data_IF_040606360324
#
_entry.id   IF_040606360324
#
_cell.length_a   1.000
_cell.length_b   1.000
_cell.length_c   1.000
_cell.angle_alpha   90.00
_cell.angle_beta   90.00
_cell.angle_gamma   90.00
#
_symmetry.space_group_name_H-M   'P 1'
#
loop_
_entity.id
_entity.type
_entity.pdbx_description
1 polymer ?
#
# COMPACT_ATOMS: atom_id res chain seq x y z
N UNK A 1 6.80 13.96 -3.31
CA UNK A 1 6.63 12.76 -2.32
C UNK A 1 4.98 12.73 -3.19
N UNK A 2 4.58 11.43 -4.26
CA UNK A 2 3.25 11.61 -4.89
C UNK A 2 2.54 9.94 -3.80
N UNK A 3 1.55 10.19 -3.11
CA UNK A 3 0.72 9.04 -1.98
C UNK A 3 -0.57 9.21 -3.12
N UNK A 4 -0.57 7.80 -3.42
CA UNK A 4 -2.68 7.67 -4.10
C UNK A 4 -2.74 6.75 -4.33
N UNK A 5 -4.27 6.32 -3.94
CA UNK A 5 -4.83 4.88 -3.91
C UNK A 5 -5.13 4.81 -5.37
N UNK A 6 -4.68 3.73 -5.71
CA UNK A 6 -5.04 2.72 -7.52
C UNK A 6 -6.23 2.82 -7.38
N UNK A 7 -6.97 3.24 -8.50
CA UNK A 7 -8.35 2.67 -9.29
C UNK A 7 -9.42 3.22 -8.24
N UNK A 8 -9.59 4.11 -8.22
CA UNK A 8 -10.54 5.44 -7.72
C UNK A 8 -11.76 5.18 -8.76
N UNK A 9 -12.38 4.89 -8.64
CA UNK A 9 -13.47 4.15 -10.29
C UNK A 9 -13.67 2.63 -10.32
N UNK A 10 -15.19 3.07 -10.97
CA UNK A 10 -15.24 1.63 -11.40
C UNK A 10 -14.40 0.71 -11.63
N UNK A 11 -13.24 0.55 -12.04
CA UNK A 11 -12.19 -0.49 -13.13
C UNK A 11 -11.75 -1.09 -12.28
N UNK A 12 -11.61 -1.01 -10.72
CA UNK A 12 -10.83 -2.18 -9.95
C UNK A 12 -11.50 -2.01 -8.94
N UNK A 13 -12.53 -3.20 -8.90
CA UNK A 13 -13.24 -3.52 -7.94
C UNK A 13 -12.64 -4.21 -6.62
N UNK A 14 -11.47 -4.88 -6.66
CA UNK A 14 -11.12 -5.33 -5.86
C UNK A 14 -11.55 -6.71 -4.99
N UNK A 15 -12.78 -7.29 -5.43
CA UNK A 15 -13.87 -8.22 -4.88
C UNK A 15 -13.13 -9.39 -4.86
N UNK A 16 -12.11 -9.64 -5.61
CA UNK A 16 -11.79 -11.25 -5.39
C UNK A 16 -10.41 -11.23 -4.29
N UNK A 17 -9.95 -12.60 -4.23
CA UNK A 17 -8.76 -12.63 -4.42
C UNK A 17 -7.37 -11.44 -4.98
N UNK A 18 -6.37 -11.22 -3.60
CA UNK A 18 -5.28 -10.21 -4.35
C UNK A 18 -4.49 -11.08 -5.02
N UNK A 19 -4.61 -12.68 -5.39
CA UNK A 19 -3.40 -13.08 -6.05
C UNK A 19 -2.56 -12.70 -7.17
N UNK A 20 -3.71 -12.10 -8.13
CA UNK A 20 -3.09 -11.48 -9.82
C UNK A 20 -2.28 -10.20 -8.99
N UNK A 21 -3.07 -9.41 -7.79
CA UNK A 21 -1.84 -8.11 -8.17
C UNK A 21 -0.45 -8.65 -7.06
N UNK A 22 -0.76 -9.35 -6.48
CA UNK A 22 0.51 -9.95 -5.60
C UNK A 22 1.34 -10.55 -6.76
N UNK A 23 0.88 -11.69 -8.00
CA UNK A 23 1.78 -11.89 -9.25
C UNK A 23 1.85 -10.56 -10.03
N UNK A 24 1.46 -9.84 -10.12
CA UNK A 24 2.20 -8.63 -10.78
C UNK A 24 2.91 -7.63 -10.11
N UNK A 25 2.82 -7.65 -8.74
CA UNK A 25 4.07 -6.83 -8.22
C UNK A 25 5.52 -7.66 -8.29
N UNK A 26 5.32 -9.10 -8.45
CA UNK A 26 6.35 -9.29 -8.69
C UNK A 26 7.25 -9.67 -10.08
N UNK A 27 6.57 -9.09 -10.57
CA UNK A 27 6.99 -9.21 -11.72
C UNK A 27 8.30 -8.47 -12.00
N UNK A 28 9.17 -7.64 -11.59
CA UNK A 28 10.43 -7.22 -12.02
C UNK A 28 11.62 -8.22 -11.21
N UNK A 29 10.65 -9.33 -10.33
CA UNK A 29 11.95 -9.75 -9.43
C UNK A 29 12.50 -10.89 -10.52
N UNK A 30 12.33 -11.58 -11.52
CA UNK A 30 12.82 -12.50 -12.26
C UNK A 30 13.73 -12.22 -13.35
N UNK A 31 13.13 -10.20 -13.30
CA UNK A 31 14.47 -9.65 -14.56
C UNK A 31 15.49 -9.13 -13.81
N UNK A 32 15.41 -8.97 -12.07
CA UNK A 32 16.74 -8.27 -11.23
C UNK A 32 17.92 -9.80 -10.64
N UNK A 33 16.68 -10.89 -10.91
CA UNK A 33 17.68 -12.24 -10.69
C UNK A 33 18.31 -12.40 -11.48
N UNK A 34 17.63 -12.54 -12.95
CA UNK A 34 18.70 -12.76 -14.28
C UNK A 34 19.94 -11.53 -14.61
N UNK A 35 19.66 -10.22 -13.70
CA UNK A 35 20.98 -9.59 -14.01
C UNK A 35 21.83 -9.68 -12.57
N UNK A 36 21.64 -10.72 -11.85
CA UNK A 36 22.58 -10.77 -11.11
C UNK A 36 22.07 -10.23 -9.55
N UNK A 37 21.24 -9.28 -9.69
CA UNK A 37 20.48 -8.50 -8.56
C UNK A 37 19.62 -8.87 -7.72
N UNK A 38 19.54 -8.37 -6.53
CA UNK A 38 18.50 -9.30 -5.61
C UNK A 38 17.55 -8.38 -5.44
N UNK A 39 15.95 -9.32 -5.79
CA UNK A 39 14.48 -8.02 -5.51
C UNK A 39 14.36 -8.01 -4.01
N UNK A 40 13.47 -6.87 -3.90
CA UNK A 40 13.34 -6.68 -2.41
C UNK A 40 11.87 -7.22 -2.25
N UNK A 41 12.25 -8.60 -1.33
CA UNK A 41 10.70 -9.30 -0.93
C UNK A 41 9.16 -8.55 -0.19
N UNK A 42 8.40 -8.47 -0.21
CA UNK A 42 7.55 -7.90 0.33
C UNK A 42 7.80 -7.40 2.01
N UNK A 43 7.41 -6.53 2.42
CA UNK A 43 7.52 -6.43 3.84
C UNK A 43 5.89 -5.26 4.23
N UNK A 44 6.38 -5.50 5.46
CA UNK A 44 5.08 -4.97 6.57
C UNK A 44 5.19 -4.24 7.31
N UNK A 45 4.60 -3.51 8.50
CA UNK A 45 5.01 -2.78 9.41
C UNK A 45 6.45 -2.98 10.60
N UNK A 46 6.10 -4.64 10.80
CA UNK A 46 7.05 -5.54 11.47
C UNK A 46 8.69 -5.92 10.57
N UNK A 47 7.71 -6.24 9.80
CA UNK A 47 8.96 -7.53 9.09
C UNK A 47 9.43 -6.76 7.48
N UNK A 48 10.50 -7.51 7.28
CA UNK A 48 11.34 -6.70 5.87
C UNK A 48 11.22 -8.24 5.07
N UNK A 49 10.69 -8.65 5.41
CA UNK A 49 10.91 -10.43 4.30
C UNK A 49 9.73 -11.41 4.81
N UNK A 50 8.34 -10.93 3.70
CA UNK A 50 7.13 -11.47 3.57
C UNK A 50 7.32 -12.01 2.23
N UNK A 51 6.60 -13.81 2.21
CA UNK A 51 6.16 -14.68 1.10
C UNK A 51 5.18 -13.72 0.30
N UNK A 52 5.08 -14.19 -0.84
CA UNK A 52 4.26 -13.99 -1.70
C UNK A 52 2.74 -14.66 -1.24
N UNK A 53 3.06 -15.54 -0.76
CA UNK A 53 1.74 -16.45 -0.08
C UNK A 53 1.01 -16.18 1.19
N UNK A 54 2.05 -15.94 1.93
CA UNK A 54 1.60 -14.79 3.16
C UNK A 54 0.82 -13.97 2.88
N UNK A 55 1.58 -12.81 2.21
CA UNK A 55 0.83 -11.69 1.74
C UNK A 55 -1.13 -12.09 1.07
N UNK A 56 -0.93 -13.42 0.26
CA UNK A 56 -2.52 -13.28 -0.52
C UNK A 56 -3.05 -14.18 0.75
N UNK A 57 -2.51 -15.12 1.64
CA UNK A 57 -3.23 -15.37 2.55
C UNK A 57 -4.10 -14.67 3.51
N UNK A 58 -2.88 -13.52 3.82
CA UNK A 58 -3.43 -13.04 4.87
C UNK A 58 -4.50 -11.82 4.41
N UNK A 59 -4.02 -11.11 3.68
CA UNK A 59 -5.56 -10.13 2.66
C UNK A 59 -6.49 -11.16 2.12
N UNK A 60 -6.44 -11.60 2.13
CA UNK A 60 -7.56 -13.07 1.66
C UNK A 60 -8.82 -13.59 2.73
N UNK A 61 -7.82 -13.74 3.93
CA UNK A 61 -8.51 -14.10 4.92
C UNK A 61 -8.84 -13.48 5.74
N UNK A 62 -8.71 -11.67 5.50
CA UNK A 62 -9.18 -10.72 6.12
C UNK A 62 -10.01 -9.78 5.92
N UNK A 63 -11.25 -10.60 5.63
CA UNK A 63 -11.94 -9.98 4.43
C UNK A 63 -13.73 -10.09 5.46
N UNK A 64 -13.87 -10.79 6.58
CA UNK A 64 -14.96 -11.16 7.19
C UNK A 64 -16.37 -10.04 7.11
N UNK A 65 -17.20 -10.41 6.86
CA UNK A 65 -18.09 -9.18 7.01
C UNK A 65 -18.36 -8.33 6.11
N UNK A 66 -17.52 -8.50 5.15
CA UNK A 66 -17.46 -7.62 3.46
C UNK A 66 -18.58 -8.29 2.57
N UNK A 67 -19.00 -7.42 1.93
CA UNK A 67 -19.74 -7.71 1.09
C UNK A 67 -19.58 -8.32 -0.12
N UNK A 68 -20.09 -9.02 -1.12
CA UNK A 68 -19.50 -9.74 -2.50
C UNK A 68 -19.35 -8.35 -3.09
N UNK A 69 -19.75 -7.40 -3.27
CA UNK A 69 -19.39 -6.13 -3.61
C UNK A 69 -18.66 -5.42 -3.51
N UNK A 70 -18.37 -5.53 -1.95
CA UNK A 70 -17.53 -4.52 -1.36
C UNK A 70 -15.90 -5.02 -1.88
N UNK A 71 -14.83 -3.89 -2.08
CA UNK A 71 -13.44 -4.25 -2.17
C UNK A 71 -13.01 -4.48 -1.20
N UNK A 72 -11.95 -5.67 -1.11
CA UNK A 72 -11.51 -6.19 -0.13
C UNK A 72 -10.24 -5.87 0.39
N UNK A 73 -9.54 -5.12 -0.77
CA UNK A 73 -8.15 -4.46 -0.42
C UNK A 73 -8.37 -3.36 -1.25
N UNK A 74 -7.17 -2.07 -1.05
CA UNK A 74 -6.54 -1.30 -2.01
C UNK A 74 -5.06 -1.43 -2.13
N UNK A 75 -4.73 -0.93 -3.23
CA UNK A 75 -3.38 -0.38 -4.04
C UNK A 75 -2.98 0.74 -3.79
N UNK A 76 -1.74 1.17 -2.88
CA UNK A 76 -1.45 2.34 -2.66
C UNK A 76 -0.06 2.54 -3.48
N UNK A 77 0.13 3.37 -4.25
CA UNK A 77 0.98 4.06 -5.10
C UNK A 77 1.95 4.91 -4.36
N UNK A 78 3.55 4.59 -3.85
CA UNK A 78 4.13 5.90 -3.07
C UNK A 78 5.59 6.07 -4.01
N UNK A 79 5.27 7.40 -4.53
CA UNK A 79 6.38 7.32 -5.42
C UNK A 79 7.45 9.17 -5.01
N UNK A 80 8.56 8.77 -4.81
CA UNK A 80 9.06 9.84 -4.16
C UNK A 80 10.04 10.66 -6.08
N UNK A 81 9.81 11.71 -5.53
CA UNK A 81 10.80 12.81 -6.50
C UNK A 81 12.18 12.06 -6.65
N UNK A 82 13.10 12.82 -8.13
CA UNK A 82 14.57 12.15 -8.05
C UNK A 82 15.11 13.06 -7.34
N UNK A 83 15.02 14.20 -6.67
CA UNK A 83 15.93 14.97 -5.51
C UNK A 83 15.27 14.24 -4.24
N UNK A 84 14.07 13.82 -4.18
CA UNK A 84 13.53 13.10 -2.72
C UNK A 84 14.51 11.71 -2.49
N UNK A 85 14.92 10.84 -4.19
CA UNK A 85 15.34 9.68 -3.76
C UNK A 85 17.16 9.96 -3.37
N UNK A 86 17.49 10.88 -4.08
CA UNK A 86 18.62 11.26 -3.63
C UNK A 86 19.38 11.87 -1.98
N UNK A 87 18.39 12.74 -1.50
CA UNK A 87 18.32 12.15 -0.16
C UNK A 87 17.92 11.24 0.60
N UNK A 88 17.66 10.45 -0.07
CA UNK A 88 17.17 8.96 0.41
C UNK A 88 18.49 8.09 0.98
N UNK A 89 19.10 8.34 -0.63
CA UNK A 89 20.72 7.80 0.01
C UNK A 89 21.18 7.51 -1.35
N UNK A 90 22.45 7.32 -1.42
CA UNK A 90 23.51 6.99 -2.50
C UNK A 90 22.88 5.89 -3.39
N UNK A 91 22.75 4.85 -2.93
CA UNK A 91 22.64 3.35 -3.49
C UNK A 91 20.90 3.41 -3.50
N UNK A 92 20.62 1.77 -4.14
CA UNK A 92 19.50 1.59 -4.43
C UNK A 92 18.95 0.62 -3.26
N UNK A 93 19.72 0.31 -2.58
CA UNK A 93 19.61 -0.28 -1.39
C UNK A 93 19.18 0.32 0.05
N UNK A 94 20.12 1.61 -0.37
CA UNK A 94 19.83 2.64 0.82
C UNK A 94 18.63 3.57 0.55
N UNK A 95 17.69 3.96 -0.40
CA UNK A 95 17.19 4.46 -1.03
C UNK A 95 15.78 3.15 -0.51
N UNK A 96 15.62 2.09 -0.95
CA UNK A 96 14.47 1.15 -0.40
C UNK A 96 14.38 0.76 0.87
N UNK A 97 15.75 0.90 1.89
CA UNK A 97 15.45 1.05 3.07
C UNK A 97 14.67 2.15 3.45
N UNK A 98 15.16 3.28 3.39
CA UNK A 98 14.54 5.17 3.52
C UNK A 98 12.95 4.54 3.03
N UNK A 99 12.82 4.15 2.06
CA UNK A 99 11.39 3.93 1.28
C UNK A 99 10.77 3.01 2.42
N UNK A 100 11.46 1.72 3.11
CA UNK A 100 10.45 1.32 3.76
C UNK A 100 10.12 1.84 4.90
N UNK A 101 10.79 2.60 6.10
CA UNK A 101 11.06 3.35 6.78
C UNK A 101 9.85 4.86 6.99
N UNK A 102 9.88 5.41 5.84
CA UNK A 102 9.38 6.67 5.10
C UNK A 102 7.48 6.13 5.45
N UNK A 103 7.59 4.83 4.54
CA UNK A 103 5.80 3.97 4.97
C UNK A 103 5.33 3.66 5.97
N UNK A 104 6.43 3.20 6.94
CA UNK A 104 6.23 2.82 8.19
C UNK A 104 5.70 4.08 9.08
N UNK A 105 6.59 5.02 9.27
CA UNK A 105 6.58 5.69 9.60
C UNK A 105 5.51 7.38 9.46
N UNK A 106 5.32 7.36 8.05
CA UNK A 106 4.86 8.45 7.74
C UNK A 106 3.52 8.11 6.82
N UNK A 107 3.64 7.09 6.22
CA UNK A 107 2.36 6.86 5.21
C UNK A 107 1.33 6.41 5.39
N UNK A 108 1.68 4.99 6.31
CA UNK A 108 0.72 4.38 6.94
C UNK A 108 0.17 5.13 7.95
N UNK A 109 1.22 5.65 8.63
CA UNK A 109 0.18 5.94 10.29
C UNK A 109 -0.65 7.58 10.03
N UNK A 110 -0.71 8.03 8.78
CA UNK A 110 -1.50 9.04 8.65
C UNK A 110 -2.37 8.55 7.37
N UNK A 111 -2.19 7.24 7.15
CA UNK A 111 -3.58 6.52 6.43
C UNK A 111 -4.07 5.94 7.61
N UNK A 112 -3.58 5.38 8.64
CA UNK A 112 -4.88 5.26 9.33
C UNK A 112 -5.57 6.43 9.99
N UNK A 113 -5.00 7.28 10.98
CA UNK A 113 -5.41 8.02 11.10
C UNK A 113 -6.39 9.07 10.47
N UNK A 114 -6.04 8.84 9.17
CA UNK A 114 -7.22 9.68 8.10
C UNK A 114 -8.91 8.73 8.09
N UNK A 115 -9.35 7.84 8.83
CA UNK A 115 -10.54 7.34 8.75
C UNK A 115 -10.86 7.83 10.53
N UNK A 116 -9.89 8.49 11.14
CA UNK A 116 -10.87 9.18 12.84
C UNK A 116 -11.45 8.19 13.52
N UNK A 117 -10.85 6.87 13.68
CA UNK A 117 -11.11 6.22 14.54
C UNK A 117 -10.09 5.80 15.51
N UNK A 118 -9.17 6.35 15.63
CA UNK A 118 -7.89 5.85 16.64
C UNK A 118 -7.08 5.00 16.25
N UNK A 119 -6.84 4.50 14.74
CA UNK A 119 -5.99 3.85 14.70
C UNK A 119 -4.74 4.32 14.42
N UNK A 120 -3.90 3.09 14.36
CA UNK A 120 -2.44 3.39 14.12
C UNK A 120 -1.92 2.27 13.08
N UNK A 121 -0.83 2.65 12.48
CA UNK A 121 -0.22 1.83 11.43
C UNK A 121 -0.55 0.43 11.54
N UNK A 122 -0.32 -0.05 13.26
CA UNK A 122 -0.31 -1.33 13.72
C UNK A 122 -1.29 -2.17 13.74
N UNK A 123 -2.00 -1.84 13.46
CA UNK A 123 -3.69 -1.91 13.29
C UNK A 123 -3.84 -2.36 11.87
N UNK A 124 -3.85 -1.90 11.15
CA UNK A 124 -3.56 -2.18 9.28
C UNK A 124 -3.00 -3.63 9.39
N UNK A 125 -3.62 -4.11 8.54
CA UNK A 125 -2.88 -5.67 7.32
C UNK A 125 -2.66 -5.24 6.47
N UNK A 126 -1.52 -4.73 5.90
CA UNK A 126 -1.00 -3.80 4.82
C UNK A 126 0.37 -4.65 4.37
N UNK A 127 0.74 -4.62 3.24
CA UNK A 127 1.76 -5.83 2.87
C UNK A 127 2.79 -4.45 1.48
N UNK A 128 3.96 -4.28 1.56
CA UNK A 128 4.67 -2.99 0.51
C UNK A 128 5.37 -4.47 -0.45
N UNK A 129 5.78 -3.36 -1.10
CA UNK A 129 6.73 -4.24 -2.25
C UNK A 129 7.16 -3.01 -2.74
N UNK A 130 8.74 -2.90 -2.86
CA UNK A 130 9.80 -1.92 -3.55
C UNK A 130 9.90 -2.56 -5.21
N UNK A 131 9.84 -1.38 -5.74
CA UNK A 131 9.93 -1.52 -6.63
C UNK A 131 11.08 -0.62 -7.88
N UNK A 132 12.24 -1.15 -8.28
CA UNK A 132 13.26 -0.34 -8.32
C UNK A 132 13.33 0.59 -10.10
N UNK A 133 12.56 0.24 -10.96
CA UNK A 133 12.64 0.74 -12.12
C UNK A 133 11.05 1.08 -12.45
N UNK A 134 10.59 1.84 -13.26
CA UNK A 134 9.67 2.37 -13.92
C UNK A 134 9.68 1.76 -15.75
N UNK A 135 8.39 0.94 -16.33
CA UNK A 135 8.88 0.68 -17.08
C UNK A 135 8.55 2.03 -18.37
N UNK A 136 8.30 3.44 -18.23
CA UNK A 136 8.42 4.58 -18.96
C UNK A 136 9.94 4.93 -19.51
N UNK A 137 10.08 5.73 -20.50
CA UNK A 137 10.80 5.99 -20.92
C UNK A 137 12.05 6.81 -20.02
N UNK A 138 12.25 7.37 -18.92
CA UNK A 138 13.23 7.57 -17.81
C UNK A 138 13.66 7.44 -17.12
N UNK A 139 13.81 6.11 -17.25
CA UNK A 139 14.46 5.18 -16.10
C UNK A 139 14.12 4.99 -14.61
N UNK A 140 15.13 4.36 -14.00
CA UNK A 140 15.29 3.98 -12.36
C UNK A 140 14.77 5.05 -11.36
N UNK A 141 13.57 5.30 -11.38
CA UNK A 141 12.50 5.83 -10.49
C UNK A 141 12.08 4.65 -9.31
N UNK A 142 12.79 4.95 -8.42
CA UNK A 142 12.42 3.23 -7.05
C UNK A 142 10.99 4.12 -6.62
N UNK A 143 9.67 3.04 -6.52
CA UNK A 143 8.53 3.66 -6.20
C UNK A 143 7.78 2.10 -5.33
N UNK A 144 7.22 2.53 -4.60
CA UNK A 144 6.53 1.39 -3.49
C UNK A 144 5.23 1.41 -4.17
N UNK A 145 4.66 0.06 -4.32
CA UNK A 145 3.25 -0.24 -4.44
C UNK A 145 2.77 -1.14 -2.55
N UNK A 146 1.70 -0.82 -2.28
CA UNK A 146 1.39 -1.02 -0.79
C UNK A 146 -0.22 -1.84 -0.99
N UNK A 147 -0.28 -3.27 -0.67
CA UNK A 147 -1.73 -4.05 -0.67
C UNK A 147 -1.99 -3.36 0.67
N UNK A 148 -2.91 -3.03 0.75
CA UNK A 148 -3.73 -3.00 2.44
C UNK A 148 -5.05 -3.25 2.23
N UNK A 149 -5.76 -4.04 2.98
CA UNK A 149 -7.03 -4.46 3.51
C UNK A 149 -8.01 -3.86 3.88
N UNK A 150 -9.26 -4.01 3.60
CA UNK A 150 -10.35 -2.97 3.48
C UNK A 150 -10.63 -2.91 5.33
N UNK A 151 -10.07 -3.89 6.38
CA UNK A 151 -10.80 -4.15 7.43
C UNK A 151 -9.23 -4.48 7.83
N UNK A 152 -8.81 -3.66 9.41
CA UNK A 152 -7.99 -3.55 10.38
C UNK A 152 -7.64 -5.04 10.55
N UNK A 153 -6.65 -5.65 11.13
CA UNK A 153 -6.24 -6.89 11.58
C UNK A 153 -6.98 -7.32 12.14
N UNK A 154 -7.14 -8.64 12.04
CA UNK A 154 -7.65 -9.79 12.64
C UNK A 154 -9.12 -9.66 11.96
N UNK A 155 -9.78 -9.26 10.89
CA UNK A 155 -11.14 -8.97 10.39
C UNK A 155 -11.63 -7.70 11.63
N UNK A 156 -11.26 -6.97 11.86
CA UNK A 156 -11.48 -6.24 12.83
C UNK A 156 -12.66 -5.15 11.91
N UNK A 157 -12.10 -3.52 12.25
CA UNK A 157 -13.13 -2.10 11.27
C UNK A 157 -12.85 -2.41 10.07
N UNK A 158 -13.77 -2.07 9.39
CA UNK A 158 -13.85 -1.74 8.00
C UNK A 158 -13.75 -0.23 7.93
N UNK A 159 -12.28 -0.35 7.20
CA UNK A 159 -11.86 1.11 6.70
C UNK A 159 -11.69 1.41 4.94
N UNK A 160 -12.01 2.50 4.44
CA UNK A 160 -11.96 2.64 3.06
C UNK A 160 -11.48 3.83 2.83
N UNK A 161 -10.32 4.24 1.73
CA UNK A 161 -10.22 5.60 1.53
C UNK A 161 -11.32 6.29 0.55
N UNK A 162 -11.65 5.61 0.14
CA UNK A 162 -12.96 6.03 -1.06
C UNK A 162 -14.39 6.35 0.24
N UNK A 163 -14.49 6.32 1.04
CA UNK A 163 -15.21 6.92 1.54
C UNK A 163 -15.79 8.54 1.45
N UNK A 164 -16.40 8.99 0.80
CA UNK A 164 -16.56 10.45 0.77
C UNK A 164 -16.82 11.16 2.01
N UNK A 165 -15.97 12.57 1.92
CA UNK A 165 -16.23 13.23 2.89
C UNK A 165 -17.61 13.96 3.44
N UNK A 166 -18.89 13.76 2.47
CA UNK A 166 -19.52 14.51 2.67
C UNK A 166 -20.62 14.04 3.70
N UNK A 167 -20.45 12.94 4.05
CA UNK A 167 -21.14 12.58 5.49
C UNK A 167 -20.98 13.19 6.23
N UNK A 168 -22.05 13.83 7.27
CA UNK A 168 -22.14 14.04 8.83
C UNK A 168 -22.43 13.02 9.81
N UNK A 169 -22.35 12.04 9.23
CA UNK A 169 -22.21 10.64 10.06
C UNK A 169 -21.22 10.40 10.54
N UNK A 170 -20.99 10.35 11.86
CA UNK A 170 -20.05 9.32 12.55
C UNK A 170 -19.94 7.63 12.35
N UNK A 171 -20.35 6.96 10.69
CA UNK A 171 -21.11 5.41 10.64
C UNK A 171 -19.88 5.39 9.55
N UNK A 172 -19.78 4.33 9.40
CA UNK A 172 -19.34 3.60 7.94
C UNK A 172 -17.73 3.17 8.07
N UNK A 173 -16.99 3.05 7.19
CA UNK A 173 -15.39 2.57 7.16
C UNK A 173 -14.81 3.70 7.64
N UNK A 174 -15.06 4.93 7.28
CA UNK A 174 -14.49 6.10 8.02
C UNK A 174 -15.13 7.03 8.58
N UNK A 175 -14.81 7.72 10.02
CA UNK A 175 -15.71 8.47 10.42
C UNK A 175 -15.55 9.84 10.02
N UNK A 176 -16.33 10.79 9.36
CA UNK A 176 -16.60 11.82 8.90
C UNK A 176 -15.78 12.42 7.47
N UNK A 177 -15.42 10.78 6.76
CA UNK A 177 -15.04 10.41 5.29
C UNK A 177 -13.29 10.13 5.60
N UNK A 178 -12.66 10.21 4.55
CA UNK A 178 -11.63 9.84 4.34
C UNK A 178 -10.74 11.03 3.69
N UNK A 179 -9.81 11.94 4.01
CA UNK A 179 -9.43 12.95 3.09
C UNK A 179 -8.43 12.86 2.30
N UNK A 180 -8.68 12.24 1.33
CA UNK A 180 -7.61 11.80 0.71
C UNK A 180 -6.59 12.91 -0.42
N UNK A 181 -7.38 14.11 -0.34
CA UNK A 181 -6.39 15.46 -0.55
C UNK A 181 -5.28 15.64 0.36
N UNK A 182 -5.68 15.43 1.43
CA UNK A 182 -4.63 15.97 2.46
C UNK A 182 -3.30 15.04 2.48
N UNK A 183 -4.23 13.64 2.22
CA UNK A 183 -3.51 12.69 2.92
C UNK A 183 -1.98 12.58 1.64
N UNK A 184 -2.76 12.91 0.28
CA UNK A 184 -1.75 12.67 -0.91
C UNK A 184 -1.10 14.19 -0.81
N UNK A 185 -0.96 14.91 -0.19
CA UNK A 185 -0.47 16.09 0.25
C UNK A 185 0.66 16.34 1.12
N UNK A 186 0.38 15.12 2.15
CA UNK A 186 1.48 15.28 3.48
C UNK A 186 2.97 14.77 3.39
#
# INVERSE_FOLDING_TARGET
>A
MIVKVQGGGKVYANTGSCSDVVSYLQHEDAERLQAGLTPEPFFNQEQDRISPKEVTNKIDNNRKGLKAKEAKFYVITVAPSRAELREMGATKEEQAAAMKEYIRTEVMPKYAEGFNKGLKADDLEFYGKIHFERHEKDGEDLHAHIIVSHKTKNNGKSISPMTNHTGKKNTGAAQGGFNRKEWYSS
#
